data_IF_302793793841
#
_entry.id   IF_302793793841
#
_cell.length_a   1.000
_cell.length_b   1.000
_cell.length_c   1.000
_cell.angle_alpha   90.00
_cell.angle_beta   90.00
_cell.angle_gamma   90.00
#
_symmetry.space_group_name_H-M   'P 1'
#
loop_
_entity.id
_entity.type
_entity.pdbx_description
1 polymer ?
#
# COMPACT_ATOMS: atom_id res chain seq x y z
N UNK A 1 -10.49 -9.92 -11.26
CA UNK A 1 -8.91 -10.71 -10.19
C UNK A 1 -9.37 -9.19 -9.34
N UNK A 2 -8.77 -8.12 -9.64
CA UNK A 2 -8.56 -6.74 -9.00
C UNK A 2 -9.70 -6.21 -8.21
N UNK A 3 -10.92 -6.19 -9.32
CA UNK A 3 -11.43 -5.77 -8.26
C UNK A 3 -12.53 -6.83 -7.47
N UNK A 4 -12.65 -7.67 -7.41
CA UNK A 4 -13.11 -8.58 -6.40
C UNK A 4 -12.18 -8.25 -5.00
N UNK A 5 -11.35 -8.23 -5.26
CA UNK A 5 -9.74 -8.18 -4.17
C UNK A 5 -10.45 -6.93 -3.26
N UNK A 6 -10.87 -6.02 -4.33
CA UNK A 6 -10.71 -4.61 -3.79
C UNK A 6 -12.14 -4.81 -2.87
N UNK A 7 -13.04 -5.14 -3.28
CA UNK A 7 -14.53 -5.49 -2.62
C UNK A 7 -14.48 -6.19 -1.01
N UNK A 8 -13.64 -7.19 -1.98
CA UNK A 8 -13.40 -8.12 0.00
C UNK A 8 -12.64 -7.06 0.24
N UNK A 9 -11.35 -6.46 0.43
CA UNK A 9 -10.88 -5.78 1.18
C UNK A 9 -11.86 -4.52 2.16
N UNK A 10 -12.60 -3.57 1.35
CA UNK A 10 -13.16 -2.77 1.28
C UNK A 10 -14.30 -3.22 2.65
N UNK A 11 -14.63 -4.68 2.35
CA UNK A 11 -15.93 -5.20 3.30
C UNK A 11 -14.97 -5.64 4.86
N UNK A 12 -13.71 -6.30 4.77
CA UNK A 12 -13.14 -6.10 5.69
C UNK A 12 -12.92 -5.53 6.09
N UNK A 13 -12.53 -3.93 5.63
CA UNK A 13 -12.52 -3.22 6.89
C UNK A 13 -12.93 -2.68 7.25
N UNK A 14 -13.95 -2.47 6.44
CA UNK A 14 -15.45 -1.75 6.91
C UNK A 14 -15.91 -2.29 8.10
N UNK A 15 -15.88 -3.95 8.61
CA UNK A 15 -16.68 -4.71 9.02
C UNK A 15 -15.71 -4.40 10.38
N UNK A 16 -14.37 -4.27 10.42
CA UNK A 16 -13.67 -4.74 11.07
C UNK A 16 -13.60 -3.34 12.45
N UNK A 17 -13.47 -3.32 13.75
CA UNK A 17 -14.09 -2.42 14.78
C UNK A 17 -12.87 -1.64 14.92
N UNK A 18 -12.95 -0.68 15.20
CA UNK A 18 -11.47 0.85 16.25
C UNK A 18 -11.87 0.32 17.47
N UNK A 19 -10.47 -0.06 17.37
CA UNK A 19 -10.18 0.07 19.12
C UNK A 19 -9.54 1.23 19.33
N UNK A 20 -9.78 1.18 20.46
CA UNK A 20 -9.62 3.56 21.15
C UNK A 20 -8.01 2.99 21.40
N UNK A 21 -7.82 2.35 22.62
CA UNK A 21 -6.64 1.87 23.55
C UNK A 21 -5.24 1.16 22.81
N UNK A 22 -4.06 2.12 22.93
CA UNK A 22 -3.85 2.61 23.45
C UNK A 22 -4.03 4.21 22.70
N UNK A 23 -4.34 3.80 21.39
CA UNK A 23 -4.72 5.32 20.01
C UNK A 23 -5.45 4.64 19.23
N UNK A 24 -6.36 4.66 18.27
CA UNK A 24 -7.31 4.58 16.98
C UNK A 24 -6.50 3.25 16.51
N UNK A 25 -7.04 2.43 16.51
CA UNK A 25 -6.41 1.45 15.45
C UNK A 25 -7.40 0.64 15.13
N UNK A 26 -7.20 -0.06 14.09
CA UNK A 26 -8.43 -1.63 13.92
C UNK A 26 -7.03 -2.65 13.34
N UNK A 27 -7.41 -3.73 13.55
CA UNK A 27 -6.27 -5.18 13.30
C UNK A 27 -7.30 -6.35 12.26
N UNK A 28 -6.96 -6.55 11.47
CA UNK A 28 -7.59 -7.31 10.57
C UNK A 28 -6.72 -9.22 10.06
N UNK A 29 -7.44 -9.60 9.68
CA UNK A 29 -6.83 -10.91 9.49
C UNK A 29 -7.11 -11.43 8.18
N UNK A 30 -6.55 -11.70 7.72
CA UNK A 30 -7.02 -12.60 5.77
C UNK A 30 -7.71 -11.15 5.41
N UNK A 31 -7.00 -9.81 5.03
CA UNK A 31 -7.10 -9.38 4.40
C UNK A 31 -7.90 -9.47 3.07
N UNK A 32 -6.95 -10.51 2.56
CA UNK A 32 -7.09 -10.37 1.06
C UNK A 32 -7.35 -11.83 0.96
N UNK A 33 -8.28 -11.73 -0.29
CA UNK A 33 -8.64 -13.27 -0.41
C UNK A 33 -7.65 -14.46 -1.36
N UNK A 34 -7.59 -15.32 -1.26
CA UNK A 34 -6.53 -16.47 -0.58
C UNK A 34 -5.83 -16.24 -1.95
N UNK A 35 -6.57 -17.07 -3.54
CA UNK A 35 -6.40 -16.55 -4.95
C UNK A 35 -5.22 -15.02 -4.86
N UNK A 36 -5.82 -14.00 -4.38
CA UNK A 36 -5.33 -12.62 -4.42
C UNK A 36 -3.88 -12.30 -3.82
N UNK A 37 -3.90 -13.17 -2.68
CA UNK A 37 -2.50 -13.27 -1.62
C UNK A 37 -1.53 -14.24 -2.73
N UNK A 38 -1.80 -15.31 -3.04
CA UNK A 38 -1.00 -16.04 -3.42
C UNK A 38 -0.69 -14.90 -5.04
N UNK A 39 -1.02 -14.41 -5.75
CA UNK A 39 -0.55 -13.35 -6.66
C UNK A 39 0.16 -12.58 -6.14
N UNK A 40 0.35 -11.92 -4.71
CA UNK A 40 1.06 -10.89 -4.16
C UNK A 40 2.62 -11.56 -3.83
N UNK A 41 1.94 -13.04 -3.93
CA UNK A 41 3.79 -14.00 -2.87
C UNK A 41 4.28 -14.27 -4.79
N UNK A 42 3.41 -14.59 -5.66
CA UNK A 42 3.81 -15.02 -7.17
C UNK A 42 5.10 -13.73 -7.35
N UNK A 43 4.38 -12.43 -7.20
CA UNK A 43 4.95 -11.14 -7.35
C UNK A 43 6.02 -10.43 -6.57
N UNK A 44 6.48 -10.83 -5.79
CA UNK A 44 7.20 -10.62 -4.79
C UNK A 44 8.37 -10.01 -5.42
N UNK A 45 9.30 -9.11 -4.99
CA UNK A 45 10.35 -8.74 -5.84
C UNK A 45 11.26 -8.97 -4.91
N UNK A 46 12.84 -9.27 -5.55
CA UNK A 46 13.73 -9.20 -5.35
C UNK A 46 14.65 -8.04 -5.08
N UNK A 47 15.90 -7.53 -4.26
CA UNK A 47 16.16 -7.08 -4.21
C UNK A 47 16.76 -6.21 -5.13
N UNK A 48 17.71 -6.65 -5.61
CA UNK A 48 17.77 -5.85 -7.22
C UNK A 48 16.83 -5.28 -7.94
N UNK A 49 15.56 -5.69 -7.80
CA UNK A 49 14.65 -4.93 -8.45
C UNK A 49 14.06 -4.12 -7.79
N UNK A 50 14.41 -3.32 -6.92
CA UNK A 50 14.01 -2.32 -5.93
C UNK A 50 15.22 -1.48 -6.16
N UNK A 51 14.80 0.38 -5.59
CA UNK A 51 15.95 1.56 -5.41
C UNK A 51 15.63 1.50 -4.42
N UNK A 52 17.50 1.96 -3.78
CA UNK A 52 17.17 2.59 -2.75
C UNK A 52 16.35 3.70 -2.18
N UNK A 53 15.94 3.99 -0.65
CA UNK A 53 15.47 5.42 -0.74
C UNK A 53 15.88 6.57 -0.85
N UNK A 54 17.41 6.55 -0.98
CA UNK A 54 18.16 7.97 -1.21
C UNK A 54 18.14 8.01 -2.19
N UNK A 55 18.35 6.99 -3.33
CA UNK A 55 18.35 7.15 -5.00
C UNK A 55 17.46 7.71 -5.45
N UNK A 56 16.02 6.97 -4.64
CA UNK A 56 14.62 7.42 -5.52
C UNK A 56 14.19 8.86 -5.39
N UNK A 57 14.79 8.84 -3.75
CA UNK A 57 14.15 10.32 -3.18
C UNK A 57 15.49 11.54 -3.01
N UNK A 58 16.74 11.08 -4.24
CA UNK A 58 17.66 12.50 -3.62
C UNK A 58 17.19 13.51 -3.46
N UNK A 59 16.38 13.91 -4.02
CA UNK A 59 15.47 15.29 -3.84
C UNK A 59 14.90 16.08 -2.68
N UNK A 60 14.80 14.72 -1.75
CA UNK A 60 13.29 14.84 -0.54
C UNK A 60 13.96 14.83 0.33
N UNK A 61 14.24 15.94 1.07
CA UNK A 61 15.04 16.57 2.36
C UNK A 61 14.51 15.14 3.41
N UNK A 62 15.51 14.95 4.37
CA UNK A 62 15.06 13.18 5.32
C UNK A 62 15.22 12.14 4.78
N UNK A 63 15.02 12.08 3.12
CA UNK A 63 14.75 10.31 2.48
C UNK A 63 15.89 10.30 2.13
N UNK A 64 17.10 11.15 1.76
CA UNK A 64 17.75 10.88 0.89
C UNK A 64 19.81 10.15 1.77
N UNK A 65 19.25 10.74 3.45
CA UNK A 65 20.43 9.43 3.86
C UNK A 65 19.76 7.95 4.30
N UNK A 66 18.91 7.74 3.52
CA UNK A 66 18.60 6.11 3.75
C UNK A 66 18.78 5.26 2.39
N UNK A 67 20.31 4.92 2.73
CA UNK A 67 21.16 4.49 1.66
C UNK A 67 20.81 3.08 1.24
N UNK A 68 20.64 2.35 2.92
CA UNK A 68 20.32 1.01 2.82
C UNK A 68 19.23 0.18 2.88
N UNK A 69 17.96 1.56 2.47
CA UNK A 69 16.75 0.95 2.45
C UNK A 69 16.23 0.60 1.16
N UNK A 70 15.63 -0.21 0.88
CA UNK A 70 15.29 -0.87 -0.25
C UNK A 70 13.83 -0.37 -0.78
N UNK A 71 13.27 0.09 -1.88
CA UNK A 71 12.03 0.64 -1.79
C UNK A 71 11.47 0.30 -3.57
N UNK A 72 9.76 -0.14 -3.49
CA UNK A 72 9.42 0.27 -4.56
C UNK A 72 8.19 0.63 -4.45
N UNK A 73 8.15 2.32 -5.11
CA UNK A 73 7.01 2.85 -5.03
C UNK A 73 6.07 3.49 -6.23
N UNK A 74 5.05 1.99 -6.25
CA UNK A 74 3.68 2.13 -7.11
C UNK A 74 3.49 3.19 -7.91
N UNK A 75 3.61 4.28 -7.92
CA UNK A 75 3.31 5.19 -8.46
C UNK A 75 3.95 6.57 -8.99
N UNK A 76 5.54 5.60 -9.15
CA UNK A 76 6.34 6.42 -9.96
C UNK A 76 7.13 5.69 -11.03
N UNK A 77 7.00 6.19 -12.04
CA UNK A 77 7.79 5.09 -13.23
C UNK A 77 9.17 4.78 -13.15
N UNK A 78 9.81 5.46 -12.57
CA UNK A 78 11.35 5.37 -12.45
C UNK A 78 11.63 3.80 -11.51
N UNK A 79 10.43 3.85 -10.28
CA UNK A 79 10.39 2.99 -9.71
C UNK A 79 10.19 1.50 -10.11
N UNK A 80 8.56 1.81 -10.91
CA UNK A 80 8.16 0.75 -11.59
C UNK A 80 9.27 0.26 -12.73
N UNK A 81 9.65 0.68 -13.46
CA UNK A 81 10.84 0.31 -14.51
C UNK A 81 12.15 -0.82 -14.57
N UNK A 82 12.30 -0.59 -12.94
CA UNK A 82 13.20 -1.37 -12.94
C UNK A 82 13.10 -3.01 -11.93
N UNK A 83 11.47 -3.16 -12.22
CA UNK A 83 10.72 -4.57 -11.86
C UNK A 83 10.95 -5.21 -13.56
N UNK A 84 11.17 -6.64 -13.35
CA UNK A 84 10.79 -7.76 -14.13
C UNK A 84 9.10 -6.93 -14.59
N UNK A 85 9.22 -7.47 -16.49
CA UNK A 85 7.99 -7.23 -17.11
C UNK A 85 6.60 -7.58 -16.98
N UNK A 86 6.75 -8.61 -16.03
CA UNK A 86 6.16 -9.93 -15.68
C UNK A 86 5.33 -9.24 -14.62
N UNK A 87 6.18 -8.70 -13.77
CA UNK A 87 5.43 -8.29 -12.49
C UNK A 87 5.16 -6.42 -12.63
N UNK A 88 5.59 -5.81 -13.64
CA UNK A 88 5.15 -4.82 -13.74
C UNK A 88 3.54 -4.37 -13.98
N UNK A 89 2.79 -4.97 -14.57
CA UNK A 89 1.92 -5.05 -14.59
C UNK A 89 0.76 -5.10 -13.66
N UNK A 90 0.86 -6.07 -12.71
CA UNK A 90 0.73 -6.71 -11.53
C UNK A 90 1.01 -5.18 -10.56
N UNK A 91 1.61 -4.87 -9.95
CA UNK A 91 2.17 -4.08 -9.18
C UNK A 91 1.44 -2.45 -9.63
N UNK A 92 1.77 -1.63 -11.15
CA UNK A 92 1.08 -0.40 -11.09
C UNK A 92 -0.46 -1.26 -10.91
N UNK A 93 -0.63 -2.03 -11.14
CA UNK A 93 -2.52 -2.48 -11.12
C UNK A 93 -2.95 -2.15 -9.11
N UNK A 94 -1.74 -2.81 -8.92
CA UNK A 94 -1.87 -2.92 -6.91
C UNK A 94 -1.98 -1.38 -6.76
N UNK A 95 -1.08 -0.62 -7.33
CA UNK A 95 -1.15 0.72 -6.59
C UNK A 95 -2.21 1.45 -6.96
N UNK A 96 -2.96 1.44 -8.49
CA UNK A 96 -3.93 2.13 -8.89
C UNK A 96 -4.83 1.71 -7.81
N UNK A 97 -5.56 0.72 -7.67
CA UNK A 97 -6.31 0.03 -6.71
C UNK A 97 -6.24 -0.14 -5.20
N UNK A 98 -5.30 0.32 -4.74
CA UNK A 98 -5.07 0.52 -3.48
C UNK A 98 -4.45 1.58 -2.66
N UNK A 99 -3.72 2.21 -3.76
CA UNK A 99 -3.38 3.55 -3.07
C UNK A 99 -3.72 4.42 -3.42
N UNK A 100 -5.31 4.99 -4.10
CA UNK A 100 -5.52 5.85 -4.26
C UNK A 100 -7.18 5.68 -4.18
N UNK A 101 -7.79 6.24 -4.78
CA UNK A 101 -9.46 6.67 -5.13
C UNK A 101 -10.50 5.84 -3.37
N UNK A 102 -11.42 4.86 -4.01
CA UNK A 102 -11.96 4.55 -3.44
C UNK A 102 -11.34 3.66 -1.72
N UNK A 103 -10.11 3.22 -2.46
CA UNK A 103 -10.04 2.61 -1.00
C UNK A 103 -9.06 3.80 0.23
N UNK A 104 -8.73 4.43 -0.23
CA UNK A 104 -7.95 5.74 0.34
C UNK A 104 -9.24 6.31 1.04
N UNK A 105 -10.46 6.47 0.40
CA UNK A 105 -11.27 7.45 1.26
C UNK A 105 -11.98 6.51 2.17
N UNK A 106 -11.98 5.05 1.70
CA UNK A 106 -12.68 3.87 3.27
C UNK A 106 -11.90 4.49 4.00
N UNK A 107 -10.73 4.29 4.33
CA UNK A 107 -9.59 4.44 5.47
C UNK A 107 -9.46 5.69 5.74
N UNK A 108 -9.85 6.93 5.23
CA UNK A 108 -10.29 8.22 6.14
C UNK A 108 -11.45 8.03 6.65
N UNK A 109 -12.46 7.67 5.82
CA UNK A 109 -13.99 7.82 6.69
C UNK A 109 -14.21 6.55 7.68
N UNK A 110 -13.19 5.68 8.23
CA UNK A 110 -13.30 4.97 9.01
C UNK A 110 -12.46 5.80 10.56
N UNK A 111 -11.47 6.63 10.43
CA UNK A 111 -10.91 7.00 11.27
C UNK A 111 -11.14 8.80 10.80
N UNK A 112 -12.46 9.15 10.51
CA UNK A 112 -13.32 10.29 10.35
C UNK A 112 -13.28 11.11 11.97
N UNK A 113 -13.71 10.75 12.19
CA UNK A 113 -14.28 11.03 13.73
C UNK A 113 -12.85 11.29 14.88
N UNK A 114 -11.64 10.97 14.27
CA UNK A 114 -10.11 10.86 14.89
C UNK A 114 -9.23 12.27 14.61
N UNK A 115 -9.31 11.63 12.87
CA UNK A 115 -8.69 12.72 12.27
C UNK A 115 -9.11 14.50 12.40
N UNK A 116 -10.37 14.93 12.28
CA UNK A 116 -11.58 15.97 12.42
C UNK A 116 -11.19 16.23 13.85
N UNK A 117 -10.94 15.47 14.71
CA UNK A 117 -10.40 16.52 16.56
C UNK A 117 -9.34 16.44 15.97
N UNK A 118 -8.10 15.52 15.87
CA UNK A 118 -6.41 16.15 15.78
C UNK A 118 -6.29 17.20 14.94
N UNK A 119 -7.50 17.81 13.75
CA UNK A 119 -6.88 18.86 13.15
C UNK A 119 -7.78 19.98 13.26
N UNK A 120 -8.42 19.86 14.34
CA UNK A 120 -9.47 21.50 14.72
C UNK A 120 -8.53 22.64 15.50
#
# INVERSE_FOLDING_TARGET
MFLDAELHVAYKIGNTPILNFPYPHFYVENLFPDEFYSKIQENLLDPKEMTSMADLYSDTPGLSGYKDRLVMDFTRADSIEKIGKDKQEFWTSFGANFSRGPFKQLIQAKFKNFLDMRFQ
#
